data_IF_253636565475
#
_entry.id   IF_253636565475
#
_cell.length_a   1.000
_cell.length_b   1.000
_cell.length_c   1.000
_cell.angle_alpha   90.00
_cell.angle_beta   90.00
_cell.angle_gamma   90.00
#
_symmetry.space_group_name_H-M   'P 1'
#
loop_
_entity.id
_entity.type
_entity.pdbx_description
1 polymer ?
#
# COMPACT_ATOMS: atom_id res chain seq x y z
N UNK A 1 -24.43 -4.35 -15.07
CA UNK A 1 -23.49 -3.56 -14.33
C UNK A 1 -22.32 -4.42 -14.57
N UNK A 2 -21.37 -3.65 -15.92
CA UNK A 2 -19.91 -4.61 -16.60
C UNK A 2 -19.26 -3.75 -15.58
N UNK A 3 -18.41 -4.38 -14.53
CA UNK A 3 -17.21 -4.33 -14.10
C UNK A 3 -16.14 -4.15 -15.35
N UNK A 4 -15.69 -2.88 -15.69
CA UNK A 4 -14.61 -3.10 -17.05
C UNK A 4 -13.36 -3.07 -15.84
N UNK A 5 -13.10 -3.74 -15.94
CA UNK A 5 -11.74 -4.27 -15.12
C UNK A 5 -10.62 -3.60 -15.83
N UNK A 6 -9.74 -2.46 -15.24
CA UNK A 6 -8.97 -1.57 -15.66
C UNK A 6 -8.21 -1.79 -16.72
N UNK A 7 -8.57 -1.62 -18.41
CA UNK A 7 -7.26 -1.94 -18.94
C UNK A 7 -6.35 -0.73 -19.09
N UNK A 8 -5.59 -0.91 -17.92
CA UNK A 8 -4.42 0.40 -18.55
C UNK A 8 -2.98 -0.30 -19.20
N UNK A 9 -2.50 0.98 -19.53
CA UNK A 9 -1.82 0.50 -19.75
C UNK A 9 -0.05 0.09 -18.94
N UNK A 10 0.46 -0.89 -19.25
CA UNK A 10 1.03 -1.48 -18.07
C UNK A 10 2.35 -0.63 -17.53
N UNK A 11 2.13 0.21 -18.17
CA UNK A 11 3.73 1.28 -17.24
C UNK A 11 3.11 2.07 -16.37
N UNK A 12 1.77 2.18 -16.22
CA UNK A 12 1.20 2.92 -15.32
C UNK A 12 0.21 1.85 -13.52
N UNK A 13 0.77 1.96 -12.44
CA UNK A 13 -0.08 1.15 -11.31
C UNK A 13 -1.12 1.67 -11.29
N UNK A 14 -1.89 1.11 -11.04
CA UNK A 14 -3.86 1.21 -10.45
C UNK A 14 -3.60 1.96 -9.63
N UNK A 15 -4.57 2.94 -9.53
CA UNK A 15 -5.16 4.05 -7.94
C UNK A 15 -4.81 2.91 -6.96
N UNK A 16 -5.06 1.86 -6.57
CA UNK A 16 -5.17 0.51 -5.55
C UNK A 16 -3.84 0.48 -5.99
N UNK A 17 -3.23 -0.11 -6.66
CA UNK A 17 -1.83 0.09 -6.51
C UNK A 17 -0.60 1.24 -5.40
N UNK A 18 -1.23 2.13 -6.44
CA UNK A 18 -0.75 3.94 -5.53
C UNK A 18 -1.21 4.24 -3.88
N UNK A 19 -2.43 3.49 -3.98
CA UNK A 19 -2.52 3.89 -2.63
C UNK A 19 -2.16 2.83 -1.56
N UNK A 20 -2.39 1.89 -1.86
CA UNK A 20 -1.45 0.75 -1.14
C UNK A 20 -0.14 0.92 -0.88
N UNK A 21 0.54 0.87 -1.46
CA UNK A 21 1.89 1.31 -1.77
C UNK A 21 2.58 2.52 -0.77
N UNK A 22 1.49 3.80 -0.88
CA UNK A 22 1.39 4.93 -0.44
C UNK A 22 1.60 4.44 1.00
N UNK A 23 0.41 4.08 1.48
CA UNK A 23 0.03 3.43 3.15
C UNK A 23 1.01 2.82 3.71
N UNK A 24 1.58 1.45 2.61
CA UNK A 24 2.39 0.62 3.21
C UNK A 24 4.34 1.03 3.88
N UNK A 25 4.23 2.30 2.58
CA UNK A 25 5.43 3.16 3.40
C UNK A 25 5.05 3.66 4.54
N UNK A 26 4.40 4.41 4.70
CA UNK A 26 3.86 5.40 5.77
C UNK A 26 3.76 4.71 6.61
N UNK A 27 3.38 3.23 6.99
CA UNK A 27 3.23 2.61 8.04
C UNK A 27 4.53 1.76 8.35
N UNK A 28 5.14 1.22 7.46
CA UNK A 28 6.68 0.94 7.39
C UNK A 28 7.08 1.28 8.63
N UNK A 29 7.06 3.23 7.49
CA UNK A 29 8.11 3.72 9.31
C UNK A 29 7.52 4.20 10.06
N UNK A 30 6.83 4.43 10.22
CA UNK A 30 5.85 4.69 11.74
C UNK A 30 5.88 3.41 12.62
N UNK A 31 6.29 2.42 11.87
CA UNK A 31 5.90 0.68 12.84
C UNK A 31 7.59 1.06 13.46
N UNK A 32 8.40 1.07 12.73
CA UNK A 32 9.98 1.25 13.32
C UNK A 32 10.28 2.44 14.47
N UNK A 33 9.68 3.70 14.17
CA UNK A 33 10.19 4.87 15.01
C UNK A 33 9.02 4.40 16.27
N UNK A 34 7.79 3.68 16.44
CA UNK A 34 6.67 3.53 17.50
C UNK A 34 7.70 2.34 18.37
N UNK A 35 7.90 1.67 17.60
CA UNK A 35 8.44 -0.08 18.13
C UNK A 35 9.44 0.30 18.90
N UNK A 36 10.90 0.92 18.34
CA UNK A 36 12.14 1.25 18.64
C UNK A 36 12.17 1.48 20.35
N UNK A 37 10.78 2.36 20.58
CA UNK A 37 10.54 2.86 22.20
C UNK A 37 9.25 1.65 23.21
N UNK A 38 8.99 0.85 22.47
CA UNK A 38 7.99 -0.26 22.75
C UNK A 38 8.43 -1.46 22.89
N UNK A 39 9.04 -1.74 22.09
CA UNK A 39 9.12 -3.19 21.30
C UNK A 39 10.59 -3.04 20.35
N UNK A 40 11.86 -2.66 21.03
CA UNK A 40 12.72 -2.80 20.08
C UNK A 40 12.96 -4.43 19.43
N UNK A 41 12.94 -5.20 19.45
CA UNK A 41 12.91 -6.76 18.80
C UNK A 41 11.83 -6.20 17.81
N UNK A 42 10.84 -5.90 17.68
CA UNK A 42 10.60 -6.04 16.55
C UNK A 42 10.13 -4.55 15.49
N UNK A 43 11.20 -3.92 16.07
CA UNK A 43 11.60 -2.62 15.30
C UNK A 43 12.22 -2.72 13.79
N UNK A 44 12.65 -3.91 13.91
CA UNK A 44 13.54 -4.05 12.87
C UNK A 44 13.08 -3.93 11.14
N UNK A 45 13.94 -4.02 10.37
CA UNK A 45 13.36 -3.79 9.07
C UNK A 45 12.70 -4.58 8.52
N UNK A 46 12.77 -6.07 8.77
CA UNK A 46 12.01 -6.87 8.46
C UNK A 46 10.60 -6.61 8.73
N UNK A 47 10.66 -6.72 10.01
CA UNK A 47 9.08 -6.60 11.10
C UNK A 47 8.29 -5.52 10.08
N UNK A 48 8.55 -4.52 10.11
CA UNK A 48 8.46 -3.00 9.55
C UNK A 48 8.21 -3.25 7.84
N UNK A 49 8.49 -4.08 7.33
CA UNK A 49 8.79 -3.92 6.15
C UNK A 49 7.24 -4.68 5.89
N UNK A 50 7.35 -6.04 6.85
CA UNK A 50 5.95 -6.92 6.79
C UNK A 50 5.05 -6.23 7.47
N UNK A 51 4.51 -5.45 8.11
CA UNK A 51 3.56 -4.56 8.77
C UNK A 51 3.16 -3.58 7.54
N UNK A 52 4.14 -2.88 6.90
CA UNK A 52 4.11 -2.05 5.63
C UNK A 52 3.30 -2.81 4.85
N UNK A 53 3.33 -3.88 4.35
CA UNK A 53 2.92 -5.40 3.36
C UNK A 53 1.58 -5.15 3.42
N UNK A 54 1.32 -5.81 5.06
CA UNK A 54 0.01 -6.23 5.73
C UNK A 54 -0.84 -4.99 5.29
N UNK A 55 -0.80 -3.78 5.74
CA UNK A 55 -1.63 -2.56 5.84
C UNK A 55 -1.61 -2.40 3.96
N UNK A 56 -0.77 -1.96 3.49
CA UNK A 56 -0.67 -2.15 1.88
C UNK A 56 -2.06 -2.78 0.79
N UNK A 57 -1.84 -4.16 1.71
CA UNK A 57 -2.85 -5.22 1.00
C UNK A 57 -4.27 -5.47 1.64
N UNK A 58 -4.25 -4.39 2.72
CA UNK A 58 -5.14 -4.51 3.51
C UNK A 58 -6.04 -2.94 3.25
N UNK A 59 -5.73 -2.01 2.54
CA UNK A 59 -6.27 -0.85 2.37
C UNK A 59 -6.25 -1.09 0.47
N UNK A 60 -5.38 -1.72 -0.01
CA UNK A 60 -5.68 -2.22 -1.40
C UNK A 60 -6.97 -3.09 -1.30
N UNK A 61 -7.12 -3.74 -0.63
CA UNK A 61 -8.79 -4.71 -0.79
C UNK A 61 -9.69 -3.81 -1.15
N UNK A 62 -9.98 -2.35 0.05
CA UNK A 62 -10.72 -1.25 -0.22
C UNK A 62 -10.97 -0.31 -0.86
N UNK A 63 -9.53 -0.08 -2.00
CA UNK A 63 -9.71 0.87 -2.90
C UNK A 63 -10.46 -0.03 -3.75
N UNK A 64 -10.98 0.70 -4.93
CA UNK A 64 -11.60 0.19 -5.80
C UNK A 64 -10.25 0.25 -7.17
N UNK A 65 -10.61 -0.75 -7.83
CA UNK A 65 -9.09 -0.97 -8.47
C UNK A 65 -9.70 0.24 -10.29
N UNK A 66 -9.15 0.97 -10.00
CA UNK A 66 -9.47 2.02 -10.98
C UNK A 66 -7.99 2.24 -12.06
N UNK A 67 -8.11 2.87 -13.83
CA UNK A 67 -7.23 2.94 -14.41
C UNK A 67 -7.07 4.67 -13.55
N UNK A 68 -5.48 4.82 -13.44
CA UNK A 68 -5.03 6.34 -13.31
C UNK A 68 -4.99 6.83 -14.22
N UNK A 69 -6.03 7.05 -15.46
CA UNK A 69 -5.92 7.77 -16.46
C UNK A 69 -5.73 9.36 -15.96
N UNK A 70 -5.73 10.29 -16.62
CA UNK A 70 -5.90 11.78 -16.63
C UNK A 70 -7.14 11.86 -17.38
N UNK A 71 -8.46 12.45 -16.85
CA UNK A 71 -9.75 12.93 -17.13
C UNK A 71 -8.76 13.27 -18.90
N UNK A 72 -8.95 12.99 -20.28
CA UNK A 72 -9.29 13.63 -21.45
C UNK A 72 -10.35 15.21 -21.58
#
# INVERSE_FOLDING_TARGET
MKTTLANQLSALPTNKLLTGSGVGSIVSTAWAEVMASYAPSLAGPGMSALVGFVAAIAIGYFVPDRVNAPKE
#
